data_IF_851324464915
#
_entry.id   IF_851324464915
#
_cell.length_a   1.000
_cell.length_b   1.000
_cell.length_c   1.000
_cell.angle_alpha   90.00
_cell.angle_beta   90.00
_cell.angle_gamma   90.00
#
_symmetry.space_group_name_H-M   'P 1'
#
loop_
_entity.id
_entity.type
_entity.pdbx_description
1 polymer ?
#
# COMPACT_ATOMS: atom_id res chain seq x y z
N UNK A 1 43.44 -67.41 -9.17
CA UNK A 1 43.22 -65.86 -9.71
C UNK A 1 41.46 -65.42 -10.20
N UNK A 2 41.12 -64.87 -9.11
CA UNK A 2 39.76 -63.92 -9.56
C UNK A 2 40.33 -62.67 -8.83
N UNK A 3 39.84 -61.41 -9.80
CA UNK A 3 40.02 -60.23 -9.53
C UNK A 3 38.34 -59.54 -9.68
N UNK A 4 38.06 -59.38 -8.24
CA UNK A 4 36.80 -58.22 -7.66
C UNK A 4 36.98 -56.96 -8.30
N UNK A 5 36.18 -56.51 -9.07
CA UNK A 5 36.58 -55.28 -9.32
C UNK A 5 35.21 -54.67 -8.48
N UNK A 6 35.33 -53.50 -7.48
CA UNK A 6 34.52 -52.69 -6.60
C UNK A 6 34.09 -51.67 -7.25
N UNK A 7 32.99 -51.37 -7.96
CA UNK A 7 32.39 -50.21 -8.37
C UNK A 7 32.08 -49.73 -7.24
N UNK A 8 32.96 -48.22 -6.81
CA UNK A 8 32.23 -47.12 -5.99
C UNK A 8 31.52 -46.02 -6.89
N UNK A 9 30.36 -46.42 -6.45
CA UNK A 9 28.74 -45.15 -6.94
C UNK A 9 29.38 -43.53 -5.96
N UNK A 10 29.99 -43.14 -6.47
CA UNK A 10 30.01 -41.19 -6.11
C UNK A 10 28.88 -40.74 -6.95
N UNK A 11 27.32 -40.99 -5.10
CA UNK A 11 26.55 -39.67 -5.85
C UNK A 11 26.95 -38.65 -5.97
N UNK A 12 26.92 -37.67 -7.00
CA UNK A 12 26.74 -36.40 -6.72
C UNK A 12 25.45 -35.65 -6.53
N UNK A 13 25.68 -35.42 -5.31
CA UNK A 13 24.29 -34.56 -4.88
C UNK A 13 24.27 -33.32 -5.57
N UNK A 14 23.34 -33.21 -6.45
CA UNK A 14 23.38 -31.48 -7.51
C UNK A 14 22.39 -30.50 -6.37
N UNK A 15 23.03 -29.89 -5.80
CA UNK A 15 22.53 -28.58 -5.01
C UNK A 15 21.93 -28.14 -6.25
N UNK A 16 20.74 -28.01 -6.27
CA UNK A 16 19.85 -27.20 -7.32
C UNK A 16 20.39 -25.78 -6.10
N UNK A 17 21.11 -24.89 -6.37
CA UNK A 17 21.20 -23.80 -6.29
C UNK A 17 20.39 -22.71 -6.68
N UNK A 18 18.89 -22.01 -5.54
CA UNK A 18 18.02 -21.24 -6.21
C UNK A 18 19.09 -19.86 -6.51
N UNK A 19 19.23 -19.36 -7.74
CA UNK A 19 19.70 -18.50 -7.86
C UNK A 19 18.51 -17.44 -7.55
N UNK A 20 18.76 -16.64 -6.41
CA UNK A 20 18.26 -15.31 -6.23
C UNK A 20 18.70 -14.88 -7.49
N UNK A 21 17.26 -14.25 -8.03
CA UNK A 21 18.06 -13.69 -9.48
C UNK A 21 17.96 -12.33 -8.16
N UNK A 22 19.33 -11.43 -8.39
CA UNK A 22 19.33 -10.32 -7.78
C UNK A 22 18.67 -8.83 -8.87
N UNK A 23 17.34 -8.97 -8.10
CA UNK A 23 16.68 -7.74 -9.21
C UNK A 23 17.60 -6.46 -9.60
N UNK A 24 18.25 -6.41 -10.94
CA UNK A 24 19.05 -4.98 -10.70
C UNK A 24 18.18 -3.76 -10.00
N UNK A 25 18.62 -3.26 -9.16
CA UNK A 25 17.97 -1.90 -8.56
C UNK A 25 18.30 -1.00 -9.89
N UNK A 26 17.30 -0.52 -10.48
CA UNK A 26 17.58 0.51 -10.66
C UNK A 26 18.13 1.10 -10.05
N UNK A 27 19.26 2.44 -10.73
CA UNK A 27 19.96 3.09 -10.12
C UNK A 27 18.78 3.49 -9.14
N UNK A 28 19.22 4.29 -7.53
CA UNK A 28 18.34 5.13 -6.87
C UNK A 28 17.16 6.43 -7.52
N UNK A 29 16.70 6.53 -8.83
CA UNK A 29 16.05 7.29 -9.47
C UNK A 29 15.46 8.66 -8.68
N UNK A 30 15.85 9.36 -8.03
CA UNK A 30 14.92 10.69 -7.83
C UNK A 30 13.99 11.80 -8.56
N UNK A 31 13.20 11.33 -8.29
CA UNK A 31 11.95 11.93 -9.34
C UNK A 31 12.31 13.66 -9.36
N UNK A 32 12.03 13.89 -10.65
CA UNK A 32 12.80 15.53 -11.34
C UNK A 32 11.29 16.21 -10.75
N UNK A 33 10.76 17.00 -10.07
CA UNK A 33 9.73 17.86 -10.05
C UNK A 33 8.52 17.43 -8.82
N UNK A 34 8.91 17.22 -7.64
CA UNK A 34 8.05 16.91 -6.42
C UNK A 34 7.40 17.32 -5.52
N UNK A 35 6.61 17.36 -5.24
CA UNK A 35 5.76 18.14 -4.26
C UNK A 35 6.22 18.32 -2.90
N UNK A 36 7.03 16.88 -2.81
CA UNK A 36 7.70 17.15 -1.36
C UNK A 36 8.39 18.36 -0.85
N UNK A 37 8.25 18.84 0.40
CA UNK A 37 8.94 19.89 0.86
C UNK A 37 10.05 18.96 2.02
N UNK A 38 11.30 19.38 1.96
CA UNK A 38 11.83 18.65 3.32
C UNK A 38 11.77 18.36 4.89
N UNK A 39 11.85 17.53 4.92
CA UNK A 39 11.36 17.22 6.25
C UNK A 39 11.71 18.33 7.42
N UNK A 40 11.57 18.26 8.67
CA UNK A 40 11.83 19.43 9.44
C UNK A 40 13.12 18.85 9.98
N UNK A 41 14.05 19.47 10.70
CA UNK A 41 14.99 18.82 11.49
C UNK A 41 14.73 18.16 12.59
N UNK A 42 15.46 16.72 13.17
CA UNK A 42 14.96 16.03 14.15
C UNK A 42 16.26 16.64 15.15
N UNK A 43 16.11 17.01 16.29
CA UNK A 43 16.69 16.93 17.41
C UNK A 43 17.47 15.43 18.00
N UNK A 44 18.50 15.77 18.56
CA UNK A 44 19.80 14.67 18.89
C UNK A 44 18.95 14.09 19.99
N UNK A 45 18.80 12.87 19.78
CA UNK A 45 18.19 11.87 21.62
C UNK A 45 19.36 11.92 22.23
N UNK A 46 18.71 12.18 23.86
CA UNK A 46 20.16 12.42 24.42
C UNK A 46 20.53 10.51 25.42
N UNK A 47 18.83 10.46 25.46
CA UNK A 47 18.82 8.84 26.94
C UNK A 47 17.99 7.66 25.75
N UNK A 48 18.81 6.84 26.56
CA UNK A 48 18.12 5.16 25.76
C UNK A 48 17.50 4.32 27.00
N UNK A 49 16.49 3.89 26.44
CA UNK A 49 15.44 2.77 26.90
C UNK A 49 15.28 1.71 26.72
N UNK A 50 16.25 0.39 27.36
CA UNK A 50 15.39 -0.96 26.39
C UNK A 50 14.26 -1.24 27.09
N UNK A 51 13.64 -1.99 25.87
CA UNK A 51 12.25 -2.31 26.18
C UNK A 51 12.62 -3.98 26.86
N UNK A 52 12.18 -4.15 27.89
CA UNK A 52 12.10 -5.85 28.64
C UNK A 52 11.12 -6.65 28.13
N UNK A 53 11.23 -7.70 28.13
CA UNK A 53 10.21 -8.95 27.67
C UNK A 53 10.03 -9.86 28.36
N UNK A 54 9.10 -10.90 28.71
CA UNK A 54 8.82 -12.06 29.23
C UNK A 54 9.51 -12.89 28.28
N UNK A 55 9.65 -12.96 27.13
CA UNK A 55 10.39 -13.75 25.99
C UNK A 55 9.52 -15.49 26.32
N UNK A 56 8.46 -15.34 26.31
CA UNK A 56 7.71 -16.56 26.81
C UNK A 56 6.19 -16.49 25.95
N UNK A 57 5.70 -15.12 24.83
CA UNK A 57 4.92 -14.86 24.37
C UNK A 57 3.75 -14.35 25.03
N UNK A 58 3.91 -13.71 26.10
CA UNK A 58 3.48 -13.08 26.98
C UNK A 58 3.09 -11.72 26.66
N UNK A 59 2.20 -11.51 27.05
CA UNK A 59 2.09 -9.57 27.01
C UNK A 59 3.07 -8.71 27.59
N UNK A 60 3.72 -8.27 26.49
CA UNK A 60 4.81 -7.62 26.82
C UNK A 60 4.26 -5.92 26.62
N UNK A 61 3.13 -4.96 26.24
CA UNK A 61 3.05 -3.44 26.28
C UNK A 61 2.69 -3.24 27.48
N UNK A 62 3.16 -3.31 28.61
CA UNK A 62 3.10 -2.96 29.57
C UNK A 62 4.97 -2.49 29.94
N UNK A 63 5.54 -3.21 29.57
CA UNK A 63 6.93 -2.69 29.25
C UNK A 63 7.73 -2.14 28.54
N UNK A 64 6.34 -2.61 27.39
CA UNK A 64 6.81 -1.31 25.62
C UNK A 64 6.56 -0.03 26.28
N UNK A 65 5.29 0.11 27.03
CA UNK A 65 4.96 1.71 27.14
C UNK A 65 6.01 1.57 28.13
N UNK A 66 6.45 1.72 29.40
CA UNK A 66 6.91 1.94 30.43
C UNK A 66 8.47 2.31 29.79
N UNK A 67 9.01 1.73 29.04
CA UNK A 67 10.08 1.95 28.12
C UNK A 67 9.94 3.26 27.44
N UNK A 68 8.91 3.53 26.69
CA UNK A 68 8.48 4.44 25.67
C UNK A 68 7.91 5.73 26.53
N UNK A 69 7.28 5.71 27.56
CA UNK A 69 7.06 7.31 28.63
C UNK A 69 8.12 7.20 29.60
N UNK A 70 9.55 6.41 30.08
CA UNK A 70 10.38 6.86 30.29
C UNK A 70 11.39 7.66 29.26
N UNK A 71 11.92 6.92 28.15
CA UNK A 71 12.10 7.98 26.93
C UNK A 71 11.86 9.10 25.84
N UNK A 72 10.65 9.19 26.40
CA UNK A 72 9.87 10.24 25.16
C UNK A 72 10.04 11.28 25.61
N UNK A 73 10.42 12.28 24.61
CA UNK A 73 10.86 13.96 24.72
C UNK A 73 12.34 14.01 24.55
N UNK A 74 12.91 13.33 24.00
CA UNK A 74 14.27 13.29 23.78
C UNK A 74 15.09 12.04 23.75
N UNK A 75 14.41 10.82 23.74
CA UNK A 75 15.21 9.75 23.97
C UNK A 75 14.71 8.48 22.79
N UNK A 76 15.66 7.63 22.94
CA UNK A 76 15.78 6.26 21.94
C UNK A 76 15.19 5.22 22.79
N UNK A 77 13.97 4.42 22.13
CA UNK A 77 13.86 3.51 22.58
C UNK A 77 14.02 2.05 21.91
N UNK A 78 15.01 0.97 22.61
CA UNK A 78 15.80 0.04 21.97
C UNK A 78 14.77 -1.59 21.80
N UNK A 79 14.20 -1.69 21.03
CA UNK A 79 13.64 -3.62 21.34
C UNK A 79 14.95 -4.34 20.50
N UNK A 80 15.64 -4.38 21.37
CA UNK A 80 16.83 -5.57 20.99
C UNK A 80 17.19 -6.69 19.68
N UNK A 81 17.84 -7.06 19.63
CA UNK A 81 17.64 -7.80 17.88
C UNK A 81 17.46 -9.38 18.34
N UNK A 82 18.00 -9.73 19.54
CA UNK A 82 18.03 -11.06 20.27
C UNK A 82 16.75 -11.40 20.72
N UNK A 83 15.79 -10.46 20.70
CA UNK A 83 14.29 -10.48 21.76
C UNK A 83 13.35 -10.32 20.96
N UNK A 84 12.38 -11.29 21.27
CA UNK A 84 10.73 -11.63 20.98
C UNK A 84 9.85 -10.54 21.87
N UNK A 85 8.85 -9.91 20.84
CA UNK A 85 7.99 -9.08 22.08
C UNK A 85 7.09 -9.18 21.62
N UNK A 86 6.21 -9.30 22.90
CA UNK A 86 4.47 -10.02 22.09
C UNK A 86 3.39 -8.38 22.74
N UNK A 87 2.57 -7.95 21.66
CA UNK A 87 1.89 -7.11 21.92
C UNK A 87 0.34 -7.97 22.03
N UNK A 88 -0.18 -7.93 22.97
CA UNK A 88 -1.71 -8.16 23.66
C UNK A 88 -2.47 -7.84 24.13
N UNK A 89 -2.21 -6.42 24.18
CA UNK A 89 -3.31 -5.00 24.66
C UNK A 89 -2.71 -3.65 23.85
N UNK A 90 -4.03 -2.76 23.39
CA UNK A 90 -4.28 -2.11 22.55
C UNK A 90 -3.49 -1.15 22.81
N UNK A 91 -2.49 -0.18 22.34
CA UNK A 91 -1.79 1.10 22.41
C UNK A 91 -1.76 2.40 21.87
N UNK A 92 -2.15 3.18 22.73
CA UNK A 92 -2.35 4.25 22.06
C UNK A 92 -1.07 5.49 22.51
N UNK A 93 -0.28 5.52 21.35
CA UNK A 93 1.26 5.67 21.26
C UNK A 93 1.03 7.34 20.03
N UNK A 94 -0.14 8.39 20.46
CA UNK A 94 -0.25 9.44 19.96
C UNK A 94 0.03 10.67 20.42
N UNK A 95 0.80 10.45 21.90
CA UNK A 95 1.20 11.28 22.74
C UNK A 95 3.05 11.64 22.80
N UNK A 96 3.80 10.75 21.63
CA UNK A 96 5.04 10.58 21.58
C UNK A 96 5.59 12.16 20.75
N UNK A 97 6.86 12.79 21.93
CA UNK A 97 7.46 13.96 21.19
C UNK A 97 8.73 12.95 21.19
N UNK A 98 9.29 13.74 19.85
CA UNK A 98 10.48 14.39 20.11
C UNK A 98 11.63 12.54 20.66
N UNK A 99 11.35 11.44 20.02
CA UNK A 99 11.45 10.02 20.13
C UNK A 99 11.86 9.17 19.21
N UNK A 100 12.70 8.24 19.05
CA UNK A 100 13.17 7.41 18.52
C UNK A 100 12.50 5.48 19.19
N UNK A 101 12.34 4.97 18.31
CA UNK A 101 11.93 3.43 18.33
C UNK A 101 13.00 2.88 17.22
N UNK A 102 14.01 2.29 17.82
CA UNK A 102 15.01 1.15 17.13
C UNK A 102 14.47 0.02 17.17
N UNK A 103 14.09 -0.67 16.45
CA UNK A 103 13.03 -1.90 16.56
C UNK A 103 14.37 -2.93 16.07
N UNK A 104 15.24 -3.56 16.18
CA UNK A 104 16.10 -4.33 15.64
C UNK A 104 15.43 -6.29 15.98
N UNK A 105 14.57 -6.38 16.69
CA UNK A 105 14.00 -7.41 16.96
C UNK A 105 12.58 -7.70 16.21
N UNK A 106 11.85 -8.55 16.95
CA UNK A 106 10.74 -9.11 16.58
C UNK A 106 9.63 -8.71 17.12
N UNK A 107 8.62 -8.09 17.01
CA UNK A 107 6.78 -7.38 17.56
C UNK A 107 6.28 -8.51 17.08
N UNK A 108 5.28 -9.13 17.72
CA UNK A 108 4.18 -9.51 16.81
C UNK A 108 3.06 -9.78 17.79
N UNK A 109 1.32 -9.34 17.07
CA UNK A 109 0.51 -9.05 18.12
C UNK A 109 0.04 -10.47 18.15
N UNK A 110 -0.74 -10.60 19.37
CA UNK A 110 -1.29 -11.77 19.55
C UNK A 110 -2.75 -12.03 18.91
N UNK A 111 -2.56 -13.54 18.46
CA UNK A 111 -4.03 -14.22 17.85
C UNK A 111 -5.42 -13.75 18.04
N UNK A 112 -5.59 -13.20 19.74
CA UNK A 112 -6.46 -13.12 20.21
C UNK A 112 -7.85 -12.17 19.60
N UNK A 113 -8.40 -12.67 18.51
CA UNK A 113 -9.26 -11.94 17.51
C UNK A 113 -10.39 -11.27 18.62
N UNK A 114 -11.03 -12.01 19.71
CA UNK A 114 -11.88 -11.37 20.08
C UNK A 114 -11.56 -10.32 21.35
N UNK A 115 -10.33 -10.46 22.08
CA UNK A 115 -10.15 -8.97 22.06
C UNK A 115 -9.39 -7.90 21.28
N UNK A 116 -9.00 -8.04 19.99
CA UNK A 116 -8.49 -7.03 19.25
C UNK A 116 -9.98 -6.46 17.84
N UNK A 117 -11.23 -7.07 18.06
CA UNK A 117 -12.12 -6.98 17.90
C UNK A 117 -12.90 -5.68 18.53
N UNK A 118 -13.27 -5.78 20.10
CA UNK A 118 -13.30 -5.10 21.30
C UNK A 118 -12.51 -3.73 21.37
N UNK A 119 -11.55 -4.13 21.40
CA UNK A 119 -10.56 -3.09 21.86
C UNK A 119 -9.54 -2.74 20.46
N UNK A 120 -9.71 -2.73 19.73
CA UNK A 120 -8.86 -2.06 18.39
C UNK A 120 -9.05 -0.73 18.46
N UNK A 121 -8.40 0.47 17.55
CA UNK A 121 -9.10 1.60 17.86
C UNK A 121 -9.64 1.72 16.17
N UNK A 122 -10.67 2.37 16.28
CA UNK A 122 -11.84 2.43 15.44
C UNK A 122 -11.16 3.86 14.76
N UNK A 123 -11.22 3.51 13.27
CA UNK A 123 -11.22 5.05 12.37
C UNK A 123 -12.43 5.33 11.91
N UNK A 124 -12.81 6.37 11.47
CA UNK A 124 -13.97 7.26 11.01
C UNK A 124 -14.22 7.10 9.37
N UNK A 125 -13.25 6.15 8.78
CA UNK A 125 -13.11 5.69 7.50
C UNK A 125 -13.31 4.89 7.34
N UNK A 126 -14.17 4.08 6.60
CA UNK A 126 -14.53 2.64 6.11
C UNK A 126 -14.48 1.56 7.16
N UNK A 127 -14.69 2.07 8.66
CA UNK A 127 -14.59 1.25 9.93
C UNK A 127 -13.50 0.58 10.18
N UNK A 128 -12.21 1.18 9.76
CA UNK A 128 -11.40 0.89 9.64
C UNK A 128 -10.56 0.44 11.10
N UNK A 129 -10.26 -0.53 11.83
CA UNK A 129 -9.36 -0.30 12.70
C UNK A 129 -7.61 -0.55 12.96
N UNK A 130 -7.19 -0.57 13.97
CA UNK A 130 -5.70 -0.38 13.90
C UNK A 130 -5.19 -1.09 15.43
N UNK A 131 -4.42 -2.13 15.43
CA UNK A 131 -3.91 -2.81 16.26
C UNK A 131 -3.06 -1.85 17.62
N UNK A 132 -2.58 -0.85 16.97
CA UNK A 132 -2.10 0.17 17.88
C UNK A 132 -2.07 1.66 16.69
N UNK A 133 -1.54 2.85 17.83
CA UNK A 133 -1.79 3.79 17.00
C UNK A 133 -0.16 4.80 17.24
N UNK A 134 0.46 5.33 16.52
CA UNK A 134 1.54 5.64 15.91
C UNK A 134 1.09 6.87 15.74
N UNK A 135 1.90 8.03 16.43
CA UNK A 135 1.50 9.08 16.02
C UNK A 135 2.31 10.67 17.01
N UNK A 136 2.27 11.58 17.30
CA UNK A 136 3.13 12.52 17.65
C UNK A 136 3.55 13.67 17.26
N UNK A 137 4.67 14.57 17.14
CA UNK A 137 5.52 14.88 16.68
C UNK A 137 7.13 14.46 17.16
N UNK A 138 7.64 14.44 15.60
CA UNK A 138 9.21 14.22 15.45
C UNK A 138 9.62 12.21 16.20
N UNK A 139 8.74 11.85 15.80
CA UNK A 139 8.66 10.33 15.86
C UNK A 139 9.49 9.31 14.60
N UNK A 140 10.85 8.88 14.40
CA UNK A 140 11.21 8.09 14.39
C UNK A 140 11.02 6.43 14.63
N UNK A 141 10.93 5.67 14.03
CA UNK A 141 10.79 4.08 13.63
C UNK A 141 11.78 3.39 12.62
N UNK A 142 12.39 3.17 12.99
CA UNK A 142 13.49 2.18 12.88
C UNK A 142 14.26 0.84 13.09
N UNK A 143 15.44 0.06 12.27
CA UNK A 143 16.34 -0.48 12.83
C UNK A 143 16.19 -1.90 12.09
N UNK A 144 15.52 -2.12 10.68
CA UNK A 144 15.39 -3.02 10.52
C UNK A 144 14.45 -4.58 10.73
N UNK A 145 14.25 -4.76 12.27
CA UNK A 145 13.17 -5.50 12.96
C UNK A 145 11.88 -5.61 11.85
N UNK A 146 11.31 -6.49 12.69
CA UNK A 146 10.22 -6.76 12.35
C UNK A 146 8.86 -6.47 13.18
N UNK A 147 7.72 -6.12 12.36
CA UNK A 147 6.32 -6.17 12.91
C UNK A 147 5.46 -7.46 12.07
N UNK A 148 4.81 -7.99 12.81
CA UNK A 148 4.05 -9.24 12.60
C UNK A 148 2.65 -9.23 13.25
N UNK A 149 1.36 -9.14 12.31
CA UNK A 149 -0.09 -8.77 12.60
C UNK A 149 -0.34 -10.23 13.11
N UNK A 150 0.07 -11.36 13.08
CA UNK A 150 -0.04 -12.65 13.30
C UNK A 150 -1.27 -12.82 12.43
N UNK A 151 -1.54 -12.34 10.56
CA UNK A 151 -2.57 -12.98 10.42
C UNK A 151 -3.01 -13.61 9.68
N UNK A 152 -2.36 -14.40 9.92
CA UNK A 152 -3.74 -15.99 9.33
C UNK A 152 -4.81 -16.43 9.94
N UNK A 153 -4.98 -16.46 11.18
CA UNK A 153 -6.13 -16.37 11.62
C UNK A 153 -7.41 -15.21 11.34
N UNK A 154 -6.82 -14.46 10.83
CA UNK A 154 -7.79 -13.37 10.34
C UNK A 154 -8.13 -13.41 8.80
N UNK A 155 -7.49 -13.92 8.37
CA UNK A 155 -7.75 -14.45 7.07
C UNK A 155 -8.84 -15.70 7.08
N UNK A 156 -8.73 -16.38 7.65
CA UNK A 156 -9.75 -17.67 7.92
C UNK A 156 -10.89 -17.18 8.27
N UNK A 157 -11.00 -16.25 9.44
CA UNK A 157 -12.54 -15.88 9.58
C UNK A 157 -12.52 -14.70 8.77
N UNK A 158 -11.91 -13.97 7.99
CA UNK A 158 -12.63 -13.15 6.86
C UNK A 158 -13.18 -13.70 5.77
N UNK A 159 -12.88 -15.45 5.50
CA UNK A 159 -13.43 -16.09 4.67
C UNK A 159 -14.85 -16.89 4.85
N UNK A 160 -15.45 -16.75 6.29
CA UNK A 160 -16.28 -17.09 6.98
C UNK A 160 -17.28 -15.81 7.20
N UNK A 161 -16.86 -14.72 7.63
CA UNK A 161 -17.44 -13.50 8.01
C UNK A 161 -17.06 -11.93 7.27
N UNK A 162 -17.16 -11.90 5.99
CA UNK A 162 -16.49 -10.98 5.45
C UNK A 162 -16.54 -9.56 6.11
N UNK A 163 -17.71 -9.30 7.06
CA UNK A 163 -17.93 -8.17 7.76
C UNK A 163 -16.95 -7.93 9.14
N UNK A 164 -16.16 -8.86 9.50
CA UNK A 164 -15.19 -9.05 10.77
C UNK A 164 -14.12 -7.67 10.50
N UNK A 165 -13.95 -7.14 11.43
CA UNK A 165 -13.28 -6.04 11.81
C UNK A 165 -11.95 -6.80 11.94
N UNK A 166 -11.07 -6.40 10.57
CA UNK A 166 -9.30 -6.97 11.04
C UNK A 166 -8.93 -5.46 11.14
N UNK A 167 -7.89 -5.72 12.49
CA UNK A 167 -6.93 -4.42 12.53
C UNK A 167 -5.79 -4.44 11.83
N UNK A 168 -5.70 -2.94 11.24
CA UNK A 168 -4.35 -2.82 10.36
C UNK A 168 -3.36 -2.66 11.48
N UNK A 169 -2.08 -3.28 10.74
CA UNK A 169 -0.88 -3.57 11.62
C UNK A 169 -0.05 -2.47 11.88
N UNK A 170 0.03 -1.49 11.26
CA UNK A 170 0.71 -0.04 11.39
C UNK A 170 -0.32 1.48 11.32
N UNK A 171 -1.31 1.80 12.48
CA UNK A 171 -1.89 2.77 12.42
C UNK A 171 -0.57 3.91 12.90
N UNK A 172 -0.33 5.12 11.72
CA UNK A 172 0.40 6.29 11.58
C UNK A 172 -0.64 7.16 11.49
N UNK A 173 -1.19 7.50 12.75
CA UNK A 173 -2.12 8.41 13.58
C UNK A 173 -2.18 10.02 13.83
N UNK A 174 -2.23 10.92 13.14
CA UNK A 174 -1.68 12.14 13.72
C UNK A 174 -0.14 12.36 13.72
N UNK A 175 0.53 12.18 13.15
CA UNK A 175 1.99 12.35 13.04
C UNK A 175 2.60 13.23 12.70
N UNK A 176 3.05 14.17 12.80
CA UNK A 176 3.75 15.32 12.20
C UNK A 176 5.12 15.74 12.32
N UNK A 177 5.79 15.13 11.46
CA UNK A 177 7.44 15.00 11.69
C UNK A 177 7.90 13.53 11.62
N UNK A 178 8.47 12.78 10.74
CA UNK A 178 9.28 11.63 10.93
C UNK A 178 9.70 11.05 10.15
N UNK A 179 10.42 10.08 10.45
CA UNK A 179 11.08 8.29 9.48
C UNK A 179 10.28 7.78 9.78
N UNK A 180 9.94 6.56 9.16
CA UNK A 180 9.46 5.62 9.38
C UNK A 180 10.08 3.99 8.26
N UNK A 181 11.12 3.54 9.49
CA UNK A 181 12.06 2.62 8.22
C UNK A 181 13.45 2.89 8.83
N UNK A 182 14.55 1.89 7.96
CA UNK A 182 14.10 0.36 7.13
C UNK A 182 13.41 -0.51 8.44
N UNK A 183 12.26 -1.67 8.10
CA UNK A 183 11.44 -1.85 8.79
C UNK A 183 11.14 -3.80 7.84
N UNK A 184 10.71 -4.46 8.32
CA UNK A 184 9.59 -5.84 8.01
C UNK A 184 8.43 -5.58 8.99
N UNK A 185 7.58 -5.81 7.69
CA UNK A 185 5.89 -5.67 8.11
C UNK A 185 5.74 -6.86 7.62
N UNK A 186 4.78 -7.99 8.26
CA UNK A 186 4.80 -9.71 7.89
C UNK A 186 3.09 -9.53 8.59
N UNK A 187 2.37 -10.12 7.78
CA UNK A 187 0.82 -10.70 8.11
C UNK A 187 0.21 -9.74 8.44
N UNK A 188 -0.24 -8.73 8.01
CA UNK A 188 -1.30 -8.13 8.42
C UNK A 188 -2.47 -8.69 8.12
N UNK A 189 -3.66 -8.62 8.87
CA UNK A 189 -4.45 -8.83 9.04
C UNK A 189 -5.33 -8.21 7.91
N UNK A 190 -5.53 -6.82 7.80
CA UNK A 190 -5.69 -5.88 6.75
C UNK A 190 -4.53 -5.22 5.86
N UNK A 191 -4.98 -4.04 5.84
CA UNK A 191 -3.60 -2.92 5.75
C UNK A 191 -2.58 -2.94 5.99
N UNK A 192 -1.29 -2.75 5.64
CA UNK A 192 -0.19 -2.62 6.12
C UNK A 192 0.10 -1.79 7.09
N UNK A 193 -0.50 -0.98 6.23
CA UNK A 193 -0.37 0.88 7.24
C UNK A 193 -1.09 1.59 6.46
N UNK A 194 -2.01 2.53 7.85
CA UNK A 194 -2.94 3.39 7.34
C UNK A 194 -1.92 5.06 8.21
N UNK A 195 -2.10 5.37 7.14
CA UNK A 195 -1.61 7.32 7.21
C UNK A 195 -2.35 8.25 7.14
N UNK A 196 -2.77 8.32 8.70
CA UNK A 196 -3.81 9.73 8.86
C UNK A 196 -3.54 10.77 9.50
N UNK A 197 -4.14 11.39 9.18
CA UNK A 197 -4.13 12.98 10.08
C UNK A 197 -2.45 13.48 10.21
N UNK A 198 -1.64 13.13 9.01
CA UNK A 198 -0.35 13.06 9.21
C UNK A 198 0.23 13.85 8.20
N UNK A 199 1.27 14.60 8.91
CA UNK A 199 1.82 15.03 7.82
C UNK A 199 3.67 15.52 8.04
N UNK A 200 4.57 15.58 6.69
CA UNK A 200 5.59 15.55 7.41
C UNK A 200 6.42 14.21 7.47
N UNK A 201 6.23 13.19 6.91
CA UNK A 201 6.24 11.59 6.68
C UNK A 201 6.92 10.91 5.88
N UNK A 202 8.22 10.58 6.09
CA UNK A 202 9.37 9.71 4.88
C UNK A 202 9.43 7.91 5.50
N UNK A 203 8.59 7.18 4.80
CA UNK A 203 8.61 6.09 4.64
C UNK A 203 9.88 5.45 3.58
N UNK A 204 10.68 4.77 4.52
CA UNK A 204 11.73 4.54 3.71
C UNK A 204 12.47 3.49 4.41
N UNK A 205 12.31 1.84 2.96
CA UNK A 205 13.08 0.76 3.20
C UNK A 205 12.05 -0.33 3.70
N UNK A 206 10.86 -0.40 3.68
CA UNK A 206 9.75 -1.17 4.27
C UNK A 206 10.01 -2.32 3.28
N UNK A 207 10.18 -2.87 3.86
CA UNK A 207 10.18 -4.56 3.43
C UNK A 207 8.53 -5.35 3.95
N UNK A 208 7.34 -5.16 2.94
CA UNK A 208 6.27 -5.64 3.46
C UNK A 208 5.66 -7.21 2.63
N UNK A 209 5.41 -8.24 3.30
CA UNK A 209 5.51 -9.60 2.77
C UNK A 209 4.51 -10.35 3.71
N UNK A 210 2.92 -10.82 2.98
CA UNK A 210 2.60 -11.65 3.89
C UNK A 210 1.30 -12.18 2.75
N UNK A 211 1.36 -13.74 2.94
CA UNK A 211 0.34 -14.80 2.17
C UNK A 211 0.08 -15.31 2.73
N UNK A 212 -1.83 -15.94 2.43
CA UNK A 212 -2.27 -17.06 3.47
C UNK A 212 -1.55 -18.18 3.59
N UNK A 213 -1.42 -19.54 4.38
CA UNK A 213 -1.22 -20.51 4.68
C UNK A 213 -2.03 -21.36 4.29
N UNK A 214 -3.24 -20.83 4.64
CA UNK A 214 -4.72 -21.79 3.89
C UNK A 214 -4.93 -21.66 2.24
N UNK A 215 -6.12 -22.29 2.15
CA UNK A 215 -6.84 -21.83 0.80
C UNK A 215 -7.73 -20.05 0.49
N UNK A 216 -7.48 -19.72 2.30
CA UNK A 216 -8.17 -18.35 2.47
C UNK A 216 -7.65 -18.09 1.82
N UNK A 217 -7.60 -16.38 1.25
CA UNK A 217 -6.71 -15.40 0.85
C UNK A 217 -6.64 -14.54 1.55
N UNK A 218 -5.33 -13.92 1.29
CA UNK A 218 -5.01 -12.56 2.49
C UNK A 218 -5.46 -11.46 1.62
N UNK A 219 -6.79 -11.03 1.53
CA UNK A 219 -7.44 -10.15 1.39
C UNK A 219 -7.22 -8.79 1.84
N UNK A 220 -7.73 -7.26 1.21
CA UNK A 220 -7.29 -5.53 1.71
C UNK A 220 -5.80 -5.68 2.41
N UNK A 221 -4.50 -6.36 1.91
CA UNK A 221 -3.60 -6.24 2.67
C UNK A 221 -3.15 -5.12 1.62
N UNK A 222 -3.13 -3.53 1.77
CA UNK A 222 -2.97 -2.55 0.59
C UNK A 222 -1.32 -2.24 1.58
N UNK A 223 -0.24 -1.93 1.24
CA UNK A 223 0.92 -1.81 1.26
C UNK A 223 0.75 -0.41 1.88
N UNK A 224 0.21 0.82 1.63
CA UNK A 224 -0.14 1.88 2.48
C UNK A 224 -1.39 2.43 2.18
N UNK A 225 -2.37 3.18 2.70
CA UNK A 225 -3.65 3.66 3.22
C UNK A 225 -3.23 5.21 3.60
N UNK A 226 -3.25 6.28 2.64
CA UNK A 226 -2.91 7.61 3.41
C UNK A 226 -4.62 8.27 2.85
N UNK A 227 -4.79 8.92 4.36
CA UNK A 227 -6.23 9.81 4.55
C UNK A 227 -5.64 10.69 5.81
N UNK A 228 -6.28 12.00 4.78
CA UNK A 228 -6.70 13.31 5.66
C UNK A 228 -5.04 13.52 5.51
N UNK A 229 -4.18 13.65 4.79
CA UNK A 229 -2.09 13.42 5.31
C UNK A 229 -2.09 13.89 3.79
N UNK A 230 -0.68 15.37 4.37
CA UNK A 230 0.09 15.71 3.77
C UNK A 230 1.33 15.64 3.57
N UNK A 231 2.13 15.89 2.30
CA UNK A 231 3.41 15.69 2.33
C UNK A 231 3.97 14.70 2.78
N UNK A 232 3.96 13.24 1.97
CA UNK A 232 4.47 12.27 2.63
C UNK A 232 5.26 12.01 1.91
N UNK A 233 6.03 11.04 1.87
CA UNK A 233 7.04 10.58 0.86
C UNK A 233 7.33 8.91 1.27
N UNK A 234 6.76 8.06 0.20
CA UNK A 234 7.07 6.49 0.13
C UNK A 234 8.02 6.05 -0.43
N UNK A 235 9.10 5.53 -0.06
CA UNK A 235 10.50 5.25 -1.35
C UNK A 235 11.20 4.02 -0.63
N UNK A 236 11.58 3.94 -1.54
CA UNK A 236 12.90 2.23 -1.28
C UNK A 236 12.49 0.95 -0.83
N UNK A 237 10.99 0.63 -1.31
CA UNK A 237 10.23 -0.52 -0.47
C UNK A 237 10.08 -1.08 -1.40
N UNK A 238 9.89 -2.77 -1.03
CA UNK A 238 9.31 -4.03 -1.30
C UNK A 238 8.10 -4.35 -0.75
N UNK A 239 6.89 -4.33 -1.77
CA UNK A 239 5.40 -5.08 -1.39
C UNK A 239 5.55 -6.07 -1.56
N UNK A 240 4.62 -7.21 -1.17
CA UNK A 240 4.57 -8.61 -1.73
C UNK A 240 3.47 -8.10 -0.77
N UNK A 241 1.98 -8.24 -1.40
CA UNK A 241 0.45 -8.30 -0.63
C UNK A 241 -0.11 -9.17 -1.74
N UNK A 242 -1.66 -8.35 -1.41
CA UNK A 242 -2.79 -9.16 -2.34
C UNK A 242 -3.82 -8.18 -2.41
N UNK A 243 -3.59 -6.49 -2.36
CA UNK A 243 -4.34 -5.91 -2.59
C UNK A 243 -3.28 -4.27 -2.91
N UNK A 244 -4.18 -3.23 -2.95
CA UNK A 244 -3.13 -1.56 -3.73
C UNK A 244 -1.80 -1.99 -2.89
N UNK A 245 -0.78 -1.37 -4.13
CA UNK A 245 0.70 -1.54 -3.00
C UNK A 245 0.57 -0.27 -2.48
N UNK A 246 0.00 0.86 -3.06
CA UNK A 246 -0.31 2.09 -2.30
C UNK A 246 -1.66 3.06 -2.73
N UNK A 247 -2.24 3.39 -1.99
CA UNK A 247 -3.80 3.60 -2.06
C UNK A 247 -3.95 4.99 -1.77
N UNK A 248 -4.52 6.14 -2.30
CA UNK A 248 -4.66 7.36 -2.06
C UNK A 248 -5.94 7.55 -1.64
N UNK A 249 -6.10 7.73 -0.52
CA UNK A 249 -8.03 7.75 0.05
C UNK A 249 -8.14 9.33 0.44
N UNK A 250 -9.36 9.45 0.51
CA UNK A 250 -9.66 11.06 1.08
C UNK A 250 -8.96 12.08 1.50
N UNK A 251 -8.49 13.05 0.29
CA UNK A 251 -7.87 14.43 1.43
C UNK A 251 -6.14 14.30 1.68
N UNK A 252 -6.10 12.91 0.63
CA UNK A 252 -4.26 12.99 0.14
C UNK A 252 -3.49 13.86 -0.90
N UNK A 253 -2.97 15.03 0.24
CA UNK A 253 -2.19 16.12 -0.86
C UNK A 253 -0.82 15.78 -0.65
N UNK A 254 -0.29 16.09 -1.83
CA UNK A 254 1.29 16.59 -1.81
C UNK A 254 2.17 15.44 -1.57
N UNK A 255 2.18 14.16 -2.15
CA UNK A 255 2.61 12.69 -2.07
C UNK A 255 3.62 12.17 -3.16
N UNK A 256 4.57 11.84 -2.25
CA UNK A 256 5.74 11.19 -3.29
C UNK A 256 5.96 9.92 -2.92
N UNK A 257 5.72 9.14 -4.22
CA UNK A 257 5.87 7.38 -4.30
C UNK A 257 7.12 7.27 -5.05
N UNK A 258 8.22 6.38 -5.04
CA UNK A 258 9.34 6.06 -5.10
C UNK A 258 9.96 5.21 -5.39
N UNK A 259 10.66 4.52 -6.21
CA UNK A 259 11.41 3.05 -6.15
C UNK A 259 10.69 2.04 -5.42
N UNK A 260 9.72 1.70 -6.15
CA UNK A 260 8.65 0.70 -5.42
C UNK A 260 8.97 -0.73 -5.96
N UNK A 261 9.31 -1.65 -5.64
CA UNK A 261 9.09 -2.98 -6.33
C UNK A 261 7.65 -3.78 -5.39
N UNK A 262 6.34 -3.62 -6.78
CA UNK A 262 5.32 -4.36 -5.97
C UNK A 262 4.85 -5.72 -6.74
N UNK A 263 4.53 -6.76 -6.19
CA UNK A 263 4.08 -7.59 -6.52
C UNK A 263 3.06 -8.29 -5.72
N UNK A 264 2.11 -9.00 -6.62
CA UNK A 264 1.01 -9.46 -6.33
C UNK A 264 -0.08 -8.32 -5.92
N UNK A 265 -0.01 -7.20 -6.12
CA UNK A 265 -0.60 -5.55 -6.27
C UNK A 265 -1.62 -5.64 -6.88
N UNK A 266 -2.63 -4.43 -6.35
CA UNK A 266 -3.84 -4.09 -7.17
C UNK A 266 -3.63 -2.54 -7.85
N UNK A 267 -1.95 -2.76 -7.75
CA UNK A 267 -1.64 -1.39 -8.49
C UNK A 267 -1.41 -0.14 -7.14
N UNK A 268 -0.78 0.73 -8.02
CA UNK A 268 -0.68 2.06 -7.01
C UNK A 268 -2.08 3.17 -7.76
N UNK A 269 -2.66 2.83 -6.46
CA UNK A 269 -4.53 3.52 -6.75
C UNK A 269 -4.44 4.94 -6.24
N UNK A 270 -5.46 5.46 -6.79
CA UNK A 270 -6.18 6.69 -6.38
C UNK A 270 -7.53 6.20 -5.70
N UNK A 271 -7.78 6.18 -4.71
CA UNK A 271 -8.92 5.87 -4.17
C UNK A 271 -9.32 4.92 -3.30
N UNK A 272 -10.53 3.84 -3.44
CA UNK A 272 -11.60 4.57 -4.19
C UNK A 272 -12.04 6.25 -3.32
N UNK A 273 -12.96 7.18 -4.00
CA UNK A 273 -13.34 8.34 -4.03
C UNK A 273 -14.87 8.77 -4.46
N UNK A 274 -15.40 9.31 -4.06
CA UNK A 274 -16.93 9.79 -4.44
C UNK A 274 -17.61 8.43 -3.78
N UNK A 275 -17.17 7.78 -2.28
CA UNK A 275 -17.96 6.63 -2.29
C UNK A 275 -19.49 7.49 -1.18
N UNK A 276 -19.05 8.53 -0.52
CA UNK A 276 -20.26 8.71 0.52
C UNK A 276 -21.27 9.84 -0.12
N UNK A 277 -22.53 9.88 -0.62
CA UNK A 277 -23.16 11.08 -0.40
C UNK A 277 -22.77 12.11 0.34
N UNK A 278 -22.39 13.79 0.13
CA UNK A 278 -22.39 15.06 0.34
C UNK A 278 -20.96 14.81 1.27
N UNK A 279 -20.12 13.83 1.50
CA UNK A 279 -18.49 13.95 1.41
C UNK A 279 -17.63 14.80 0.19
N UNK A 280 -16.47 15.42 0.44
CA UNK A 280 -16.04 15.81 -0.47
C UNK A 280 -14.89 15.33 -0.19
N UNK A 281 -14.41 14.73 -1.33
CA UNK A 281 -13.03 13.75 -1.39
C UNK A 281 -12.17 14.73 -2.27
N UNK A 282 -11.00 15.23 -1.86
CA UNK A 282 -9.53 15.48 -2.89
C UNK A 282 -8.69 14.71 -2.60
N UNK A 283 -8.31 14.46 -3.83
CA UNK A 283 -6.88 13.99 -3.98
C UNK A 283 -5.90 14.43 -5.34
N UNK A 284 -4.84 15.44 -4.43
CA UNK A 284 -4.11 16.12 -5.64
C UNK A 284 -2.59 16.72 -5.40
N UNK A 285 -1.84 16.97 -6.89
CA UNK A 285 -0.26 16.88 -6.15
C UNK A 285 0.56 15.64 -5.70
N UNK A 286 -0.17 14.69 -6.54
CA UNK A 286 0.80 13.26 -6.36
C UNK A 286 1.69 12.93 -7.40
N UNK A 287 2.78 12.68 -7.03
CA UNK A 287 3.85 11.89 -7.72
C UNK A 287 4.07 10.78 -7.50
N UNK A 288 4.46 9.42 -8.59
CA UNK A 288 4.72 8.57 -8.75
C UNK A 288 5.32 8.01 -9.61
N UNK A 289 6.79 7.81 -8.87
CA UNK A 289 8.17 7.83 -9.70
C UNK A 289 8.76 6.45 -9.49
N UNK A 290 9.62 5.65 -10.89
CA UNK A 290 10.28 4.77 -10.84
C UNK A 290 9.55 3.56 -10.10
N UNK A 291 8.21 3.08 -10.68
CA UNK A 291 7.99 1.60 -9.95
C UNK A 291 8.00 0.48 -10.97
N UNK A 292 8.34 -0.37 -10.31
CA UNK A 292 8.01 -2.14 -10.76
C UNK A 292 6.91 -3.03 -9.89
N UNK A 293 5.89 -3.29 -11.45
CA UNK A 293 4.80 -3.96 -10.89
C UNK A 293 5.10 -5.14 -11.51
N UNK A 294 4.90 -6.48 -10.37
CA UNK A 294 4.50 -7.66 -10.94
C UNK A 294 3.48 -8.40 -10.47
N UNK A 295 2.86 -9.52 -11.81
CA UNK A 295 1.81 -9.97 -11.08
C UNK A 295 0.46 -9.59 -10.38
N UNK A 296 0.26 -8.65 -10.83
CA UNK A 296 -0.66 -7.54 -10.34
C UNK A 296 -1.88 -7.56 -11.12
N UNK A 297 -2.66 -6.99 -10.60
CA UNK A 297 -4.34 -7.04 -11.23
C UNK A 297 -3.80 -4.98 -11.78
N UNK A 298 -3.37 -4.35 -11.34
CA UNK A 298 -3.07 -2.77 -12.33
C UNK A 298 -1.66 -2.05 -11.67
N UNK A 299 -1.37 -1.43 -12.29
CA UNK A 299 -0.32 -0.49 -12.40
C UNK A 299 -0.53 0.96 -11.97
N UNK A 300 -1.36 1.46 -12.86
CA UNK A 300 -2.03 2.57 -12.96
C UNK A 300 -3.33 2.79 -12.74
N UNK A 301 -3.32 3.41 -11.55
CA UNK A 301 -5.31 3.00 -10.61
C UNK A 301 -5.82 4.24 -10.38
N UNK A 302 -6.71 5.00 -11.06
CA UNK A 302 -7.46 6.16 -10.34
C UNK A 302 -9.56 5.27 -10.16
N UNK A 303 -9.96 5.07 -8.94
CA UNK A 303 -10.94 4.56 -9.08
C UNK A 303 -11.95 5.57 -8.20
N UNK A 304 -13.27 6.22 -9.25
CA UNK A 304 -14.02 7.03 -8.58
C UNK A 304 -15.48 6.64 -8.61
N UNK A 305 -16.20 6.83 -7.77
CA UNK A 305 -17.57 5.91 -7.60
C UNK A 305 -18.63 7.19 -8.83
N UNK A 306 -19.62 6.51 -9.03
CA UNK A 306 -20.48 7.31 -9.49
C UNK A 306 -21.41 8.50 -9.44
N UNK A 307 -22.19 9.08 -9.83
CA UNK A 307 -23.28 9.65 -9.21
C UNK A 307 -24.60 9.44 -8.52
N UNK A 308 -24.42 7.71 -8.89
CA UNK A 308 -25.78 6.97 -8.15
C UNK A 308 -25.03 5.66 -7.37
N UNK A 309 -25.97 5.09 -6.59
CA UNK A 309 -25.50 4.07 -5.83
C UNK A 309 -24.99 2.46 -6.85
N UNK A 310 -24.12 2.33 -6.15
CA UNK A 310 -23.81 0.47 -6.95
C UNK A 310 -23.13 -0.62 -5.36
N UNK A 311 -23.03 -1.56 -5.52
CA UNK A 311 -23.45 -2.82 -5.01
C UNK A 311 -22.29 -3.24 -5.61
N UNK A 312 -20.88 -3.40 -4.84
CA UNK A 312 -19.90 -4.41 -4.72
C UNK A 312 -20.07 -5.20 -4.14
N UNK A 313 -20.04 -5.63 -2.98
CA UNK A 313 -20.46 -6.11 -1.92
C UNK A 313 -21.13 -5.23 -0.85
N UNK A 314 -21.88 -5.99 0.09
CA UNK A 314 -22.91 -5.58 0.92
C UNK A 314 -22.17 -4.51 2.02
N UNK A 315 -21.40 -4.63 2.15
CA UNK A 315 -20.07 -3.40 2.91
C UNK A 315 -19.71 -2.30 1.95
N UNK A 316 -19.35 -2.42 1.19
CA UNK A 316 -19.12 -1.89 -0.07
C UNK A 316 -19.77 -0.74 -1.23
N UNK A 317 -21.10 -0.58 -0.51
CA UNK A 317 -21.89 0.23 -1.53
C UNK A 317 -21.59 1.95 -1.41
N UNK A 318 -21.98 2.19 -2.33
CA UNK A 318 -21.45 3.29 -2.74
C UNK A 318 -21.65 4.38 -3.81
N UNK A 319 -21.44 5.62 -4.07
CA UNK A 319 -21.46 6.88 -4.58
C UNK A 319 -22.16 8.37 -4.77
N UNK A 320 -22.49 8.90 -5.40
CA UNK A 320 -22.73 10.10 -5.30
C UNK A 320 -22.35 11.13 -4.18
N UNK A 321 -20.83 11.03 -3.82
CA UNK A 321 -19.67 11.94 -3.34
C UNK A 321 -19.21 13.00 -3.73
N UNK A 322 -18.46 14.38 -3.85
CA UNK A 322 -18.17 14.97 -4.48
C UNK A 322 -16.59 14.85 -4.37
N UNK A 323 -15.69 16.11 -5.17
CA UNK A 323 -14.53 16.07 -4.95
C UNK A 323 -13.85 16.24 -6.55
N UNK A 324 -12.33 16.19 -6.27
CA UNK A 324 -11.72 15.96 -7.46
C UNK A 324 -10.47 15.22 -7.12
N UNK A 325 -10.08 14.81 -8.40
CA UNK A 325 -8.30 14.11 -8.84
C UNK A 325 -7.35 15.25 -9.52
N UNK A 326 -6.62 15.62 -9.00
CA UNK A 326 -6.00 16.68 -9.65
C UNK A 326 -4.53 16.64 -9.56
N UNK A 327 -3.91 16.79 -10.48
CA UNK A 327 -1.97 17.36 -10.68
C UNK A 327 -1.84 15.86 -10.21
N UNK A 328 -1.66 14.66 -11.09
CA UNK A 328 -1.45 13.19 -10.73
C UNK A 328 -0.54 12.72 -11.71
N UNK A 329 0.70 12.64 -11.52
CA UNK A 329 1.63 11.87 -12.43
C UNK A 329 2.07 10.78 -11.63
N UNK A 330 2.44 9.44 -13.32
CA UNK A 330 2.61 8.22 -12.89
C UNK A 330 4.04 8.25 -14.43
N UNK A 331 5.28 8.23 -13.83
CA UNK A 331 6.54 8.10 -14.58
C UNK A 331 7.52 7.54 -14.23
N UNK A 332 7.70 6.84 -15.64
CA UNK A 332 8.69 5.86 -15.16
C UNK A 332 8.20 4.56 -14.83
N UNK A 333 7.06 3.37 -15.58
CA UNK A 333 6.79 2.51 -15.23
C UNK A 333 7.38 1.31 -15.48
N UNK A 334 7.52 0.34 -14.93
CA UNK A 334 7.91 -1.07 -15.43
C UNK A 334 6.90 -2.53 -14.83
N UNK A 335 6.28 -3.20 -16.30
CA UNK A 335 5.51 -4.22 -15.63
C UNK A 335 5.81 -5.36 -16.17
N UNK A 336 5.22 -6.50 -15.34
CA UNK A 336 4.86 -7.89 -15.99
C UNK A 336 4.20 -8.40 -15.83
N UNK A 337 3.42 -8.88 -16.56
CA UNK A 337 2.15 -9.99 -15.79
C UNK A 337 1.57 -9.34 -14.74
N UNK A 338 0.54 -8.08 -15.56
CA UNK A 338 0.04 -6.83 -14.86
C UNK A 338 -1.33 -6.83 -15.66
N UNK A 339 -2.66 -7.04 -15.04
CA UNK A 339 -3.90 -6.85 -16.20
C UNK A 339 -4.57 -6.17 -17.04
N UNK A 340 -4.23 -4.79 -15.86
CA UNK A 340 -4.47 -3.33 -16.77
C UNK A 340 -3.03 -2.63 -16.48
N UNK A 341 -2.22 -2.26 -17.38
CA UNK A 341 -1.17 -1.20 -17.45
C UNK A 341 -1.78 0.35 -16.82
N UNK A 342 -3.09 0.53 -17.26
CA UNK A 342 -3.52 1.89 -17.11
C UNK A 342 -5.32 1.24 -16.74
N UNK A 343 -5.69 1.77 -15.24
CA UNK A 343 -7.28 2.11 -15.13
C UNK A 343 -7.67 3.39 -14.78
N UNK A 344 -8.03 3.99 -15.50
CA UNK A 344 -8.95 5.23 -14.89
C UNK A 344 -10.58 4.78 -15.12
N UNK A 345 -11.00 4.60 -13.75
CA UNK A 345 -12.82 4.61 -13.93
C UNK A 345 -13.62 5.91 -12.84
N UNK A 346 -14.77 6.21 -13.42
CA UNK A 346 -15.81 7.00 -12.69
C UNK A 346 -16.89 6.33 -12.35
N UNK A 347 -16.40 4.65 -13.14
CA UNK A 347 -17.58 4.15 -12.82
C UNK A 347 -17.54 2.88 -11.48
N UNK A 348 -16.77 3.33 -10.64
CA UNK A 348 -16.11 2.10 -10.20
C UNK A 348 -17.17 1.60 -8.89
N UNK A 349 -17.21 -0.22 -8.80
CA UNK A 349 -18.65 -0.44 -8.19
C UNK A 349 -19.62 -0.73 -9.09
N UNK A 350 -19.98 0.18 -10.32
CA UNK A 350 -21.14 -0.29 -11.14
C UNK A 350 -21.06 -0.79 -12.57
N UNK A 351 -21.31 -1.88 -12.44
CA UNK A 351 -21.26 -3.35 -13.63
C UNK A 351 -21.93 -2.68 -14.90
N UNK A 352 -23.21 -1.84 -14.78
CA UNK A 352 -23.96 -1.08 -15.77
C UNK A 352 -23.44 0.37 -16.34
N UNK A 353 -22.21 -0.10 -17.20
CA UNK A 353 -22.07 1.63 -17.95
C UNK A 353 -23.56 2.53 -18.40
N UNK A 354 -24.43 1.92 -18.88
CA UNK A 354 -25.69 2.97 -19.01
C UNK A 354 -25.79 3.51 -17.86
N UNK A 355 -26.31 2.80 -16.70
CA UNK A 355 -26.70 3.47 -15.49
C UNK A 355 -25.46 4.35 -15.27
N UNK A 356 -23.83 4.37 -15.13
CA UNK A 356 -22.85 5.02 -14.93
C UNK A 356 -23.13 6.05 -15.85
N UNK A 357 -23.01 6.15 -16.90
CA UNK A 357 -23.36 7.71 -17.59
C UNK A 357 -24.63 8.05 -17.25
N UNK A 358 -25.79 7.34 -17.23
CA UNK A 358 -26.74 8.08 -17.11
C UNK A 358 -26.66 9.39 -15.44
N UNK A 359 -26.39 8.57 -14.74
CA UNK A 359 -25.77 9.50 -13.18
C UNK A 359 -24.27 9.91 -13.32
N UNK A 360 -23.45 10.42 -14.09
CA UNK A 360 -22.42 11.02 -13.69
C UNK A 360 -21.94 11.88 -12.42
N UNK A 361 -20.31 10.67 -12.28
CA UNK A 361 -19.55 11.19 -10.79
C UNK A 361 -19.80 12.57 -10.75
N UNK A 362 -20.28 13.04 -9.40
CA UNK A 362 -19.72 14.77 -8.87
C UNK A 362 -18.44 14.71 -8.99
N UNK A 363 -17.53 13.66 -8.85
CA UNK A 363 -16.00 14.08 -8.50
C UNK A 363 -15.39 14.07 -10.25
N UNK A 364 -14.41 15.62 -9.96
CA UNK A 364 -13.73 15.56 -11.56
C UNK A 364 -12.55 14.70 -11.44
N UNK A 365 -11.87 14.48 -12.39
CA UNK A 365 -10.80 14.19 -12.47
C UNK A 365 -10.11 14.96 -13.49
N UNK A 366 -8.84 16.05 -13.28
CA UNK A 366 -8.47 16.41 -14.25
C UNK A 366 -6.80 16.32 -13.83
N UNK A 367 -6.14 17.34 -15.29
CA UNK A 367 -4.95 17.14 -15.19
C UNK A 367 -3.59 16.01 -14.84
N UNK A 368 -3.83 14.62 -15.47
CA UNK A 368 -3.19 13.21 -14.80
C UNK A 368 -2.27 13.35 -16.39
N UNK A 369 -1.15 12.80 -15.36
CA UNK A 369 0.19 12.54 -16.45
C UNK A 369 0.24 10.86 -16.54
N UNK A 370 0.37 9.96 -17.28
CA UNK A 370 0.74 9.11 -17.10
C UNK A 370 1.87 8.99 -18.56
N UNK A 371 3.31 8.46 -18.45
CA UNK A 371 4.22 8.21 -18.73
C UNK A 371 5.23 7.41 -18.50
N UNK A 372 6.04 7.22 -19.83
CA UNK A 372 7.07 6.47 -20.02
C UNK A 372 7.09 4.42 -19.36
N UNK A 373 5.73 4.31 -19.61
CA UNK A 373 5.32 3.19 -19.15
C UNK A 373 6.15 1.88 -19.86
N UNK A 374 6.48 0.85 -19.53
CA UNK A 374 6.86 -0.17 -20.54
C UNK A 374 6.29 -1.40 -20.01
N UNK A 375 6.46 -2.54 -20.96
CA UNK A 375 6.32 -4.04 -20.93
C UNK A 375 5.07 -5.37 -20.88
N UNK A 376 4.75 -5.56 -20.03
CA UNK A 376 3.50 -6.65 -20.47
C UNK A 376 2.73 -6.95 -19.86
N UNK A 377 1.42 -6.67 -19.92
CA UNK A 377 0.10 -7.44 -19.81
C UNK A 377 -0.10 -8.65 -18.85
N UNK A 378 -0.55 -9.33 -18.17
CA UNK A 378 -1.43 -11.06 -18.11
C UNK A 378 -1.81 -11.50 -18.83
N UNK A 379 -2.51 -10.58 -20.11
CA UNK A 379 -3.51 -11.46 -20.80
C UNK A 379 -4.94 -11.44 -20.44
N UNK A 380 -5.08 -11.32 -19.39
CA UNK A 380 -6.20 -11.64 -18.62
C UNK A 380 -7.63 -10.14 -19.43
N UNK A 381 -7.28 -9.29 -19.61
CA UNK A 381 -8.17 -8.09 -20.67
C UNK A 381 -7.64 -8.20 -22.24
N UNK A 382 -7.22 -9.45 -22.65
CA UNK A 382 -6.99 -9.15 -24.53
C UNK A 382 -8.33 -9.18 -25.36
N UNK A 383 -8.11 -8.30 -26.26
CA UNK A 383 -7.03 -7.81 -26.78
C UNK A 383 -6.19 -6.08 -25.71
N UNK A 384 -6.97 -5.85 -24.56
CA UNK A 384 -6.81 -4.54 -24.34
C UNK A 384 -5.64 -4.39 -23.25
N UNK A 385 -4.96 -3.23 -22.89
CA UNK A 385 -3.42 -3.70 -21.80
C UNK A 385 -4.00 -2.41 -21.00
N UNK A 386 -4.82 -0.95 -21.12
CA UNK A 386 -5.45 -0.57 -20.37
C UNK A 386 -7.19 -0.04 -20.82
N UNK A 387 -7.43 0.99 -19.73
CA UNK A 387 -9.03 1.40 -19.98
C UNK A 387 -8.95 2.61 -19.41
N UNK A 388 -9.44 3.76 -19.64
CA UNK A 388 -9.95 4.81 -19.46
C UNK A 388 -11.43 5.18 -19.62
N UNK A 389 -12.53 5.27 -18.59
CA UNK A 389 -13.47 5.35 -18.89
C UNK A 389 -14.21 6.06 -17.93
N UNK A 390 -14.59 7.66 -18.44
CA UNK A 390 -15.13 8.61 -17.43
C UNK A 390 -16.80 8.61 -17.45
N UNK A 391 -17.86 9.20 -16.91
CA UNK A 391 -18.86 8.81 -16.47
C UNK A 391 -19.51 9.94 -17.27
N UNK A 392 -19.17 10.90 -18.25
CA UNK A 392 -18.98 11.74 -18.81
C UNK A 392 -18.17 12.91 -19.46
N UNK A 393 -18.30 12.97 -20.66
CA UNK A 393 -17.41 14.14 -20.98
C UNK A 393 -16.74 15.62 -20.29
N UNK A 394 -17.54 15.77 -19.51
CA UNK A 394 -17.64 16.72 -19.14
C UNK A 394 -17.27 16.73 -17.53
N UNK A 395 -16.96 15.97 -16.92
CA UNK A 395 -16.28 15.31 -15.35
C UNK A 395 -14.76 14.78 -15.69
N UNK A 396 -14.39 14.75 -16.72
CA UNK A 396 -12.91 14.54 -16.89
C UNK A 396 -12.15 15.52 -18.38
N UNK A 397 -10.89 16.26 -17.58
CA UNK A 397 -10.23 16.62 -18.32
C UNK A 397 -9.09 16.62 -18.44
N UNK A 398 -8.24 16.76 -19.10
CA UNK A 398 -6.45 16.95 -19.14
C UNK A 398 -5.68 15.66 -18.80
N UNK A 399 -6.24 14.80 -19.70
CA UNK A 399 -5.72 13.50 -18.97
C UNK A 399 -4.69 12.95 -20.51
N UNK A 400 -3.29 13.37 -19.82
CA UNK A 400 -2.12 12.81 -21.23
C UNK A 400 -1.90 11.39 -20.61
N UNK A 401 -1.75 10.96 -21.92
CA UNK A 401 -1.19 9.39 -22.22
C UNK A 401 0.14 9.30 -23.07
N UNK A 402 0.87 9.05 -22.30
CA UNK A 402 1.84 9.11 -23.86
C UNK A 402 3.41 8.23 -23.19
N UNK A 403 3.90 8.29 -24.67
CA UNK A 403 5.33 6.94 -24.14
C UNK A 403 5.13 5.44 -23.87
N UNK A 404 3.90 4.63 -23.84
CA UNK A 404 3.55 3.55 -23.70
C UNK A 404 3.74 2.53 -24.61
N UNK A 405 4.85 1.84 -24.26
CA UNK A 405 5.26 0.71 -24.67
C UNK A 405 5.18 -0.68 -23.66
N UNK A 406 3.89 -1.00 -23.85
CA UNK A 406 3.03 -1.80 -23.38
C UNK A 406 2.08 -2.80 -24.48
N UNK A 407 2.38 -4.00 -24.34
CA UNK A 407 1.78 -5.29 -25.55
C UNK A 407 1.33 -6.18 -24.45
N UNK A 408 0.19 -6.91 -24.77
CA UNK A 408 -0.56 -8.40 -24.36
C UNK A 408 0.46 -9.19 -24.99
N UNK A 409 0.21 -10.49 -24.33
CA UNK A 409 0.81 -11.48 -25.03
C UNK A 409 0.09 -11.77 -26.27
N UNK A 410 -0.76 -11.58 -27.01
CA UNK A 410 -1.12 -11.85 -27.95
C UNK A 410 -0.65 -10.72 -29.14
N UNK A 411 0.26 -9.83 -28.59
CA UNK A 411 1.10 -8.79 -29.05
C UNK A 411 0.33 -7.72 -29.84
N UNK A 412 -1.00 -7.21 -29.00
CA UNK A 412 -1.72 -5.87 -29.05
C UNK A 412 -1.48 -5.07 -28.10
N UNK A 413 -2.13 -3.55 -27.96
CA UNK A 413 -1.88 -2.56 -27.19
C UNK A 413 -3.15 -1.80 -26.83
N UNK A 414 -4.48 -2.03 -27.52
CA UNK A 414 -5.55 -1.50 -27.76
C UNK A 414 -6.06 -0.90 -25.77
N UNK A 415 -6.27 -0.15 -26.27
CA UNK A 415 -7.20 0.63 -24.57
C UNK A 415 -8.93 0.85 -24.76
N UNK A 416 -9.47 0.76 -24.40
CA UNK A 416 -10.70 0.89 -24.21
C UNK A 416 -10.48 2.23 -23.78
N UNK A 417 -11.34 3.53 -24.09
CA UNK A 417 -11.67 4.69 -24.29
C UNK A 417 -12.99 5.17 -24.98
N UNK A 418 -13.32 6.09 -23.00
CA UNK A 418 -14.80 6.05 -23.23
C UNK A 418 -14.58 7.90 -22.72
N UNK A 419 -15.90 8.85 -23.08
CA UNK A 419 -15.92 10.13 -22.50
C UNK A 419 -14.59 10.87 -22.46
N UNK A 420 -13.63 10.77 -23.32
CA UNK A 420 -12.05 11.00 -22.55
C UNK A 420 -11.88 12.07 -24.31
N UNK A 421 -10.87 13.09 -23.92
CA UNK A 421 -10.40 13.51 -24.91
C UNK A 421 -9.17 12.39 -25.84
N UNK A 422 -9.35 12.14 -26.49
CA UNK A 422 -8.65 11.00 -27.46
C UNK A 422 -7.32 11.72 -27.79
N UNK A 423 -7.64 13.33 -28.18
CA UNK A 423 -6.48 14.01 -28.55
C UNK A 423 -5.27 14.04 -27.89
N UNK A 424 -5.06 14.02 -26.42
CA UNK A 424 -4.45 14.13 -25.46
C UNK A 424 -3.80 12.49 -25.47
N UNK A 425 -4.57 11.64 -26.07
CA UNK A 425 -4.11 10.22 -25.60
C UNK A 425 -3.11 9.35 -26.83
N UNK A 426 -1.90 9.34 -26.49
CA UNK A 426 -0.74 8.44 -27.64
C UNK A 426 -1.15 7.13 -27.68
N UNK A 427 -2.06 6.47 -27.34
CA UNK A 427 -2.45 5.09 -27.37
C UNK A 427 -3.16 4.54 -28.40
N UNK A 428 -3.76 3.60 -28.62
CA UNK A 428 -4.64 2.90 -29.75
C UNK A 428 -5.63 3.09 -28.57
N UNK A 429 -6.61 3.73 -28.83
CA UNK A 429 -8.37 3.93 -28.31
C UNK A 429 -9.12 2.81 -28.96
N UNK A 430 -9.93 2.58 -28.63
CA UNK A 430 -11.11 1.42 -29.08
C UNK A 430 -12.36 1.97 -28.38
N UNK A 431 -13.57 2.25 -29.11
CA UNK A 431 -14.85 2.53 -28.65
C UNK A 431 -14.90 0.96 -28.10
N UNK A 432 -15.19 1.90 -26.68
CA UNK A 432 -16.23 0.78 -25.33
C UNK A 432 -17.57 0.48 -25.36
#
# INVERSE_FOLDING_TARGET
MKLSYILTHTASLLTLGVESHFIRTRNDAVAPNHPFRPLPPSPQRRKTCHVDTHGDGTDDSSFILSAINQCNRGGKVIFDADKEYTIGTALDLTFLRNIDLEILGRITFTADTDYWQAHSFRQTFQNATTFFQLGGQDVNVYGGGTLDGNGQVWYDLYAEDPLILRPILLGVIGLHGGTIGPLKLRYSPQWYQLVANSSDVLFDGIDISGYSASENEAKNTDGWDTYRSQNIVIQNSVVNNGDDCVSFKPNSTNILVQNLHCNGSHGISVGSLGQYPGEVDIVENIYVYNISMYNASDMARIKVWPGTSSAMSEDLQGGGGLGAVRNVTYENMYIENVDWAIEVTQCYGQKNLTLCNEFPSNLTISDIHIRNMSGTTSGAQDPNVGTIVCSSPNVCSEIYVEDIDVISPIGTDEFVCTNVDESLLKVNCTSG
#
